data_IF_489618142822
#
_entry.id   IF_489618142822
#
_cell.length_a   1.000
_cell.length_b   1.000
_cell.length_c   1.000
_cell.angle_alpha   90.00
_cell.angle_beta   90.00
_cell.angle_gamma   90.00
#
_symmetry.space_group_name_H-M   'P 1'
#
loop_
_entity.id
_entity.type
_entity.pdbx_description
1 polymer ?
#
# COMPACT_ATOMS: atom_id res chain seq x y z
N UNK A 1 -2.94 -2.57 22.42
CA UNK A 1 -3.05 -1.82 21.16
C UNK A 1 -3.52 -3.11 20.57
N UNK A 2 -5.00 -4.04 20.11
CA UNK A 2 -5.09 -5.19 19.28
C UNK A 2 -5.28 -4.10 17.57
N UNK A 3 -4.15 -4.88 17.10
CA UNK A 3 -4.31 -4.21 15.38
C UNK A 3 -5.88 -4.93 15.24
N UNK A 4 -6.65 -4.25 14.23
CA UNK A 4 -7.74 -4.86 13.86
C UNK A 4 -7.23 -5.26 12.12
N UNK A 5 -7.39 -5.78 11.46
CA UNK A 5 -7.72 -6.17 10.23
C UNK A 5 -9.31 -5.35 9.87
N UNK A 6 -9.52 -5.70 8.83
CA UNK A 6 -10.88 -5.01 8.03
C UNK A 6 -11.09 -5.42 6.71
N UNK A 7 -12.38 -4.85 6.55
CA UNK A 7 -12.57 -5.76 4.96
C UNK A 7 -14.05 -7.12 5.20
N UNK A 8 -14.48 -6.94 4.04
CA UNK A 8 -15.20 -8.27 4.17
C UNK A 8 -14.89 -9.73 4.59
N UNK A 9 -13.36 -9.44 4.43
CA UNK A 9 -12.92 -10.70 4.44
C UNK A 9 -11.96 -10.69 5.60
N UNK A 10 -11.95 -9.36 6.27
CA UNK A 10 -10.77 -9.07 6.87
C UNK A 10 -9.02 -8.93 5.97
N UNK A 11 -8.94 -8.81 5.00
CA UNK A 11 -8.09 -8.57 4.17
C UNK A 11 -7.27 -7.64 4.43
N UNK A 12 -7.21 -6.15 4.53
CA UNK A 12 -6.82 -5.08 4.77
C UNK A 12 -5.96 -4.52 5.99
N UNK A 13 -4.80 -4.32 5.90
CA UNK A 13 -4.34 -2.97 7.05
C UNK A 13 -3.94 -1.99 6.65
N UNK A 14 -4.54 -1.21 7.72
CA UNK A 14 -4.49 0.01 7.13
C UNK A 14 -3.05 0.72 7.41
N UNK A 15 -2.82 1.62 6.34
CA UNK A 15 -1.32 2.23 6.30
C UNK A 15 -1.60 3.80 6.41
N UNK A 16 -1.88 4.14 7.94
CA UNK A 16 -2.15 5.08 8.58
C UNK A 16 -1.52 6.55 7.97
N UNK A 17 -0.29 6.03 7.76
CA UNK A 17 0.93 7.58 7.14
C UNK A 17 2.21 7.13 6.69
N UNK A 18 2.78 8.02 5.93
CA UNK A 18 3.92 7.47 5.47
C UNK A 18 4.12 8.84 4.84
N UNK A 19 5.16 9.35 5.10
CA UNK A 19 6.50 10.83 5.06
C UNK A 19 7.80 10.12 4.96
N UNK A 20 8.37 10.98 4.01
CA UNK A 20 9.71 11.46 3.88
C UNK A 20 10.06 12.84 4.17
N UNK A 21 10.63 13.62 4.48
CA UNK A 21 11.28 14.24 4.33
C UNK A 21 12.08 15.20 3.14
N UNK A 22 11.32 16.41 3.10
CA UNK A 22 12.30 16.13 1.65
C UNK A 22 13.24 16.37 0.80
N UNK A 23 14.11 16.49 2.15
CA UNK A 23 15.93 16.28 1.53
C UNK A 23 16.03 15.53 1.20
N UNK A 24 15.06 14.00 1.28
CA UNK A 24 15.29 12.80 1.32
C UNK A 24 13.93 11.88 0.32
N UNK A 25 13.89 12.59 -0.60
CA UNK A 25 12.95 12.50 -1.03
C UNK A 25 14.02 11.98 -2.78
N UNK A 26 13.30 10.96 -3.39
CA UNK A 26 13.62 10.46 -4.46
C UNK A 26 14.66 9.72 -4.59
N UNK A 27 15.64 9.42 -3.20
CA UNK A 27 16.44 8.12 -3.01
C UNK A 27 15.92 6.97 -2.14
N UNK A 28 14.84 6.56 -3.09
CA UNK A 28 14.10 5.20 -2.67
C UNK A 28 13.50 4.93 -1.39
N UNK A 29 13.72 5.74 -0.36
CA UNK A 29 13.23 5.46 0.81
C UNK A 29 11.61 5.52 0.89
N UNK A 30 11.06 5.96 0.26
CA UNK A 30 8.96 5.63 0.36
C UNK A 30 8.83 4.38 0.09
N UNK A 31 9.45 4.22 -0.82
CA UNK A 31 9.50 2.45 -1.50
C UNK A 31 9.72 1.38 -0.26
N UNK A 32 11.29 1.96 0.43
CA UNK A 32 11.38 0.79 0.97
C UNK A 32 10.64 0.83 2.13
N UNK A 33 10.17 2.13 2.83
CA UNK A 33 9.33 2.53 3.91
C UNK A 33 7.86 1.28 3.49
N UNK A 34 7.70 1.63 2.27
CA UNK A 34 6.39 1.23 1.75
C UNK A 34 6.40 -0.48 2.08
N UNK A 35 7.11 -0.98 1.05
CA UNK A 35 7.59 -2.33 1.10
C UNK A 35 7.89 -3.05 2.54
N UNK A 36 8.44 -2.23 3.82
CA UNK A 36 8.36 -2.88 4.72
C UNK A 36 6.88 -3.20 5.74
N UNK A 37 6.26 -1.92 5.41
CA UNK A 37 4.94 -1.60 5.63
C UNK A 37 3.86 -2.88 5.12
N UNK A 38 3.95 -4.00 4.01
CA UNK A 38 3.57 -4.39 3.40
C UNK A 38 4.15 -5.67 3.93
N UNK A 39 5.35 -5.87 4.28
CA UNK A 39 6.03 -7.37 4.68
C UNK A 39 5.35 -7.30 6.19
N UNK A 40 5.26 -5.94 6.91
CA UNK A 40 4.52 -6.40 8.20
C UNK A 40 3.26 -6.41 8.20
N UNK A 41 2.75 -6.32 7.42
CA UNK A 41 0.93 -6.36 7.27
C UNK A 41 0.88 -7.59 6.78
N UNK A 42 1.71 -8.17 6.13
CA UNK A 42 1.43 -10.01 5.51
C UNK A 42 1.91 -10.74 6.82
N UNK A 43 2.60 -10.55 7.39
CA UNK A 43 2.75 -11.12 8.72
C UNK A 43 2.02 -10.90 9.79
N UNK A 44 1.03 -10.14 9.95
CA UNK A 44 -0.36 -9.79 10.96
C UNK A 44 -1.50 -10.72 9.84
N UNK A 45 -1.38 -11.26 8.69
CA UNK A 45 -2.51 -12.15 8.08
C UNK A 45 -3.04 -11.32 6.97
N UNK A 46 -3.01 -9.97 6.77
CA UNK A 46 -3.44 -9.03 5.66
C UNK A 46 -2.69 -9.30 4.46
N UNK A 47 -4.17 -9.51 3.68
CA UNK A 47 -3.81 -9.79 2.15
C UNK A 47 -3.36 -8.24 1.35
N UNK A 48 -3.60 -6.93 1.73
CA UNK A 48 -3.51 -6.03 1.27
C UNK A 48 -3.60 -5.19 2.07
N UNK A 49 -3.01 -3.88 1.82
CA UNK A 49 -2.65 -2.55 2.27
C UNK A 49 -3.89 -1.94 1.60
N UNK A 50 -4.88 -0.87 2.87
CA UNK A 50 -5.39 0.07 2.50
C UNK A 50 -4.66 1.52 2.57
N UNK A 51 -5.24 2.57 1.90
CA UNK A 51 -3.93 3.57 2.34
C UNK A 51 -5.64 4.98 1.93
N UNK A 52 -5.54 5.49 2.90
CA UNK A 52 -6.04 6.78 2.66
C UNK A 52 -5.60 7.91 2.00
N UNK A 53 -5.07 8.43 0.52
CA UNK A 53 -4.08 8.96 0.10
C UNK A 53 -4.91 10.59 -0.33
N UNK A 54 -4.07 11.83 0.43
CA UNK A 54 -4.13 12.86 -0.20
C UNK A 54 -4.43 12.96 -1.31
N UNK A 55 -5.36 14.06 -1.84
CA UNK A 55 -5.69 13.69 -3.61
C UNK A 55 -4.85 15.14 -4.40
N UNK A 56 -3.53 15.08 -3.59
CA UNK A 56 -2.08 15.90 -4.23
C UNK A 56 -1.91 15.09 -5.50
N UNK A 57 -1.71 15.43 -6.70
CA UNK A 57 -1.51 14.47 -7.42
C UNK A 57 0.46 13.69 -7.75
N UNK A 58 1.08 14.21 -6.71
CA UNK A 58 2.48 13.84 -6.46
C UNK A 58 2.05 12.47 -5.13
N UNK A 59 0.89 12.61 -4.66
CA UNK A 59 0.97 11.61 -3.60
C UNK A 59 0.05 10.27 -4.22
N UNK A 60 -0.44 10.77 -4.83
CA UNK A 60 -1.05 9.30 -5.87
C UNK A 60 -0.37 8.68 -6.96
N UNK A 61 0.77 9.67 -7.61
CA UNK A 61 1.48 9.09 -8.51
C UNK A 61 2.31 8.24 -7.90
N UNK A 62 3.22 8.99 -6.32
CA UNK A 62 4.06 7.77 -5.37
C UNK A 62 3.40 6.38 -5.36
N UNK A 63 1.75 6.29 -4.78
CA UNK A 63 1.26 5.26 -4.74
C UNK A 63 1.02 4.20 -6.31
N UNK A 64 0.80 4.94 -7.06
CA UNK A 64 0.54 4.04 -8.58
C UNK A 64 1.64 3.61 -9.14
N UNK A 65 3.06 4.09 -8.38
CA UNK A 65 3.86 3.92 -9.13
C UNK A 65 4.58 2.59 -8.44
N UNK A 66 3.97 2.17 -7.04
CA UNK A 66 3.96 1.01 -6.28
C UNK A 66 3.61 -0.07 -6.71
N UNK A 67 2.24 0.09 -7.80
CA UNK A 67 1.31 -0.65 -8.65
C UNK A 67 0.11 -0.41 -7.54
N UNK A 68 -0.09 0.32 -6.72
CA UNK A 68 -1.34 0.45 -5.73
C UNK A 68 -2.51 1.40 -6.57
N UNK A 69 -3.67 0.50 -6.86
CA UNK A 69 -5.33 1.19 -7.55
C UNK A 69 -5.83 1.17 -6.51
N UNK A 70 -7.03 1.80 -7.07
CA UNK A 70 -8.36 2.07 -6.55
C UNK A 70 -8.76 0.67 -5.25
N UNK A 71 -9.14 1.12 -4.08
CA UNK A 71 -9.78 0.12 -3.44
C UNK A 71 -11.16 -0.33 -3.78
N UNK A 72 -11.28 -1.44 -3.47
CA UNK A 72 -12.52 -2.43 -4.08
C UNK A 72 -13.25 -2.11 -2.74
N UNK A 73 -13.02 -2.12 -1.64
CA UNK A 73 -14.38 -1.85 -0.55
C UNK A 73 -13.71 -0.71 -0.09
N UNK A 74 -14.33 0.21 -0.22
CA UNK A 74 -14.01 1.43 0.96
C UNK A 74 -14.30 1.53 2.22
N UNK A 75 -13.38 1.93 3.14
CA UNK A 75 -13.99 1.98 4.45
C UNK A 75 -14.46 3.58 5.15
N UNK A 76 -15.90 3.04 4.87
CA UNK A 76 -16.74 4.47 5.94
C UNK A 76 -16.18 5.52 6.65
N UNK A 77 -15.27 5.22 7.48
CA UNK A 77 -15.07 5.94 8.65
C UNK A 77 -13.41 6.69 8.07
N UNK A 78 -12.68 6.44 7.38
CA UNK A 78 -11.85 6.95 6.47
C UNK A 78 -12.35 8.22 5.45
N UNK A 79 -13.58 7.53 4.72
CA UNK A 79 -14.22 8.32 4.04
C UNK A 79 -14.93 9.61 4.39
N UNK A 80 -15.49 9.29 5.92
CA UNK A 80 -15.65 10.57 6.73
C UNK A 80 -15.12 10.79 7.43
N UNK A 81 -13.70 10.95 7.62
CA UNK A 81 -13.01 11.63 8.17
C UNK A 81 -12.39 12.73 7.29
N UNK A 82 -11.97 12.07 6.18
CA UNK A 82 -11.47 12.37 5.20
C UNK A 82 -11.36 12.16 4.10
N UNK A 83 -13.07 13.04 3.40
CA UNK A 83 -14.04 13.08 2.04
C UNK A 83 -13.67 13.41 1.38
N UNK A 84 -12.09 14.02 0.92
CA UNK A 84 -11.29 14.42 -0.05
C UNK A 84 -10.00 12.91 -0.50
N UNK A 85 -10.27 12.22 0.25
CA UNK A 85 -8.96 11.03 0.02
C UNK A 85 -9.38 10.36 -0.90
N UNK A 86 -8.30 9.94 -1.59
CA UNK A 86 -8.80 8.83 -2.58
C UNK A 86 -8.39 7.39 -1.94
N UNK A 87 -9.30 7.18 -2.26
CA UNK A 87 -9.25 5.31 -1.27
C UNK A 87 -8.15 4.34 -2.54
N UNK A 88 -6.86 3.93 -1.67
CA UNK A 88 -6.46 3.04 -2.67
C UNK A 88 -5.96 1.81 -1.92
N UNK A 89 -5.55 0.49 -2.68
CA UNK A 89 -4.96 -0.96 -1.99
C UNK A 89 -3.81 -1.05 -2.89
N UNK A 90 -3.28 -1.62 -1.65
CA UNK A 90 -2.01 -2.62 -2.41
C UNK A 90 -2.29 -4.05 -1.99
N UNK A 91 -1.67 -5.02 -3.14
CA UNK A 91 -1.88 -6.46 -3.02
C UNK A 91 -0.36 -6.98 -2.94
N UNK A 92 -0.47 -7.28 -1.29
CA UNK A 92 0.70 -7.80 -0.76
C UNK A 92 1.03 -9.19 -1.67
N UNK A 93 2.44 -9.18 -1.76
CA UNK A 93 3.33 -10.10 -2.44
C UNK A 93 3.13 -10.27 -3.83
N UNK A 94 2.54 -9.31 -4.49
CA UNK A 94 2.39 -8.73 -5.64
C UNK A 94 3.61 -8.83 -6.35
N UNK A 95 4.80 -8.56 -5.48
CA UNK A 95 6.47 -8.32 -6.28
C UNK A 95 7.39 -9.67 -6.30
N UNK A 96 6.79 -10.53 -5.35
CA UNK A 96 7.17 -11.88 -5.79
C UNK A 96 6.83 -13.25 -6.70
N UNK A 97 5.11 -13.00 -7.15
CA UNK A 97 4.93 -13.21 -8.38
C UNK A 97 5.49 -12.66 -9.28
N UNK A 98 6.55 -11.81 -9.80
CA UNK A 98 7.15 -10.69 -10.73
C UNK A 98 8.15 -11.23 -10.96
N UNK A 99 8.86 -11.68 -9.51
CA UNK A 99 10.62 -11.75 -9.48
C UNK A 99 10.96 -13.03 -9.71
N UNK A 100 9.74 -13.79 -9.24
CA UNK A 100 9.65 -15.49 -9.74
C UNK A 100 9.56 -15.61 -10.93
N UNK A 101 8.78 -15.08 -12.31
CA UNK A 101 8.27 -14.64 -13.41
C UNK A 101 9.39 -14.76 -14.00
N UNK A 102 10.44 -13.10 -13.31
CA UNK A 102 11.97 -13.03 -14.57
C UNK A 102 13.00 -13.97 -13.95
N UNK A 103 12.55 -14.81 -13.03
CA UNK A 103 13.88 -15.91 -12.66
C UNK A 103 13.71 -17.12 -13.53
N UNK A 104 12.21 -17.40 -13.78
CA UNK A 104 12.13 -18.23 -15.12
C UNK A 104 12.55 -17.95 -16.15
N UNK A 105 12.30 -16.60 -16.84
CA UNK A 105 13.30 -16.32 -18.18
C UNK A 105 14.12 -15.79 -18.46
N UNK A 106 14.99 -16.09 -17.65
CA UNK A 106 16.67 -16.34 -17.04
C UNK A 106 17.03 -17.36 -17.27
N UNK A 107 16.56 -18.89 -17.01
CA UNK A 107 17.04 -20.00 -17.34
C UNK A 107 16.65 -20.65 -18.79
N UNK A 108 16.20 -19.96 -19.46
CA UNK A 108 15.92 -20.31 -21.37
C UNK A 108 16.69 -19.73 -22.27
#
# INVERSE_FOLDING_TARGET
MLRKLFGSAQQYADLMQLHVSMDFRHAGLGRSLFMMAAQQAEAWGAQKLYISAHSAEETQAFYRALGCVDAVEINAHHVALEPFDIQMEYVIGRDKEFRIKLGYVQQL
#
